data_IF_823915357040
#
_entry.id   IF_823915357040
#
_cell.length_a   1.000
_cell.length_b   1.000
_cell.length_c   1.000
_cell.angle_alpha   90.00
_cell.angle_beta   90.00
_cell.angle_gamma   90.00
#
_symmetry.space_group_name_H-M   'P 1'
#
loop_
_entity.id
_entity.type
_entity.pdbx_description
1 polymer ?
#
# COMPACT_ATOMS: atom_id res chain seq x y z
N UNK A 1 2.69 6.71 37.24
CA UNK A 1 3.76 6.82 36.26
C UNK A 1 4.18 5.68 35.71
N UNK A 2 4.48 5.53 34.79
CA UNK A 2 5.25 4.82 34.51
C UNK A 2 6.78 4.77 33.70
N UNK A 3 7.82 4.49 34.75
CA UNK A 3 8.70 4.48 34.26
C UNK A 3 9.87 3.98 33.86
N UNK A 4 9.32 3.18 32.69
CA UNK A 4 10.62 2.28 31.85
C UNK A 4 11.16 3.22 31.14
N UNK A 5 11.34 3.87 30.71
CA UNK A 5 11.86 5.12 29.79
C UNK A 5 12.37 6.12 30.40
N UNK A 6 11.74 7.32 31.07
CA UNK A 6 11.79 8.25 32.01
C UNK A 6 11.59 8.61 33.53
N UNK A 7 12.38 8.39 34.43
CA UNK A 7 12.38 8.48 35.73
C UNK A 7 11.90 10.31 36.28
N UNK A 8 11.11 10.38 37.20
CA UNK A 8 10.84 11.72 38.08
C UNK A 8 11.05 11.07 39.24
N UNK A 9 12.13 11.75 40.02
CA UNK A 9 12.76 11.41 41.54
C UNK A 9 11.38 12.49 41.94
N UNK A 10 11.49 12.34 43.43
CA UNK A 10 10.69 12.95 44.27
C UNK A 10 11.49 14.36 44.43
N UNK A 11 12.27 14.61 44.60
CA UNK A 11 12.99 16.02 44.56
C UNK A 11 12.55 16.79 42.76
N UNK A 12 11.91 16.46 42.05
CA UNK A 12 11.27 16.88 40.40
C UNK A 12 12.21 16.28 39.79
N UNK A 13 13.63 15.85 40.46
CA UNK A 13 14.67 15.78 38.99
C UNK A 13 13.65 14.68 37.95
N UNK A 14 14.16 14.93 36.83
CA UNK A 14 13.12 14.09 35.36
C UNK A 14 14.70 13.41 34.73
N UNK A 15 14.70 12.85 34.43
CA UNK A 15 16.19 11.43 34.18
C UNK A 15 15.42 10.57 32.77
N UNK A 16 16.24 10.71 31.70
CA UNK A 16 15.48 9.53 30.64
C UNK A 16 16.64 9.43 29.99
N UNK A 17 16.67 7.87 29.31
CA UNK A 17 17.60 7.29 28.73
C UNK A 17 17.14 7.32 26.92
N UNK A 18 18.12 7.89 26.20
CA UNK A 18 17.64 8.08 25.09
C UNK A 18 18.12 6.84 24.53
N UNK A 19 18.11 5.85 24.59
CA UNK A 19 18.71 4.60 23.81
C UNK A 19 17.43 3.60 24.31
N UNK A 20 17.19 3.72 25.13
CA UNK A 20 15.70 3.26 25.39
C UNK A 20 14.35 3.88 25.06
N UNK A 21 14.48 4.78 24.79
CA UNK A 21 13.75 5.58 23.81
C UNK A 21 13.55 5.29 22.63
N UNK A 22 14.07 4.75 21.67
CA UNK A 22 14.62 3.88 20.66
C UNK A 22 14.00 3.06 20.66
N UNK A 23 13.63 1.93 21.82
CA UNK A 23 13.14 0.88 22.17
C UNK A 23 12.27 1.23 22.12
N UNK A 24 11.38 1.78 22.60
CA UNK A 24 10.03 1.94 22.63
C UNK A 24 9.30 2.11 21.23
N UNK A 25 10.17 2.24 20.22
CA UNK A 25 9.81 2.42 18.55
C UNK A 25 10.02 0.99 18.30
N UNK A 26 9.99 -0.02 19.00
CA UNK A 26 10.05 -1.41 18.43
C UNK A 26 8.70 -1.78 18.51
N UNK A 27 7.75 -1.39 19.29
CA UNK A 27 6.35 -1.59 19.92
C UNK A 27 5.17 -1.15 18.99
N UNK A 28 5.72 -0.05 18.55
CA UNK A 28 4.98 0.92 17.60
C UNK A 28 5.04 -0.11 15.85
N UNK A 29 6.26 -0.39 16.02
CA UNK A 29 6.03 -1.12 14.74
C UNK A 29 5.82 -2.77 13.94
N UNK A 30 5.72 -3.14 15.74
CA UNK A 30 4.90 -4.38 15.71
C UNK A 30 3.57 -4.55 15.49
N UNK A 31 2.79 -3.57 15.79
CA UNK A 31 1.46 -3.48 15.21
C UNK A 31 1.60 -3.07 13.81
N UNK A 32 2.42 -2.53 13.26
CA UNK A 32 2.55 -1.73 11.85
C UNK A 32 2.19 -3.32 10.97
N UNK A 33 3.28 -3.91 11.56
CA UNK A 33 3.75 -4.94 10.59
C UNK A 33 2.78 -6.41 10.48
N UNK A 34 1.83 -6.24 11.87
CA UNK A 34 0.95 -7.40 12.02
C UNK A 34 -0.42 -7.32 10.72
N UNK A 35 -0.40 -6.06 10.88
CA UNK A 35 -1.36 -4.98 10.17
C UNK A 35 -2.08 -5.21 8.65
N UNK A 36 -0.84 -5.26 7.83
CA UNK A 36 -1.00 -5.86 6.44
C UNK A 36 -1.37 -7.44 6.05
N UNK A 37 -0.99 -8.34 7.25
CA UNK A 37 -1.57 -9.76 7.15
C UNK A 37 -3.38 -9.53 7.76
N UNK A 38 -3.56 -9.06 8.81
CA UNK A 38 -5.03 -8.81 9.08
C UNK A 38 -5.96 -8.35 7.98
N UNK A 39 -5.31 -6.82 7.27
CA UNK A 39 -6.44 -6.32 6.30
C UNK A 39 -6.68 -7.08 4.84
N UNK A 40 -5.18 -8.21 4.51
CA UNK A 40 -5.64 -9.00 3.52
C UNK A 40 -6.47 -9.92 3.79
N UNK A 41 -6.74 -10.39 5.47
CA UNK A 41 -7.96 -11.62 5.66
C UNK A 41 -9.09 -10.78 5.23
N UNK A 42 -9.47 -9.07 6.11
CA UNK A 42 -10.75 -8.41 5.88
C UNK A 42 -10.84 -8.35 4.61
N UNK A 43 -10.12 -8.21 3.80
CA UNK A 43 -10.21 -8.37 2.05
C UNK A 43 -10.71 -9.59 1.75
N UNK A 44 -10.35 -10.62 1.55
CA UNK A 44 -10.46 -11.67 1.22
C UNK A 44 -11.55 -12.03 1.89
N UNK A 45 -12.01 -11.85 3.19
CA UNK A 45 -13.36 -12.45 3.50
C UNK A 45 -14.59 -11.39 2.52
N UNK A 46 -14.39 -10.55 2.36
CA UNK A 46 -15.67 -9.59 1.28
C UNK A 46 -15.20 -9.73 -0.19
N UNK A 47 -13.89 -10.50 -0.61
CA UNK A 47 -13.86 -11.34 -2.56
C UNK A 47 -14.90 -12.78 -2.10
N UNK A 48 -14.36 -13.12 -0.92
CA UNK A 48 -15.26 -14.89 -0.89
C UNK A 48 -15.97 -14.63 -0.85
N UNK A 49 -16.95 -13.37 -0.08
CA UNK A 49 -18.70 -13.48 0.00
C UNK A 49 -19.20 -12.67 -1.63
N UNK A 50 -18.39 -12.07 -2.25
CA UNK A 50 -18.62 -11.42 -3.73
C UNK A 50 -18.56 -12.55 -4.91
N UNK A 51 -17.20 -13.37 -4.84
CA UNK A 51 -17.19 -14.25 -5.63
C UNK A 51 -17.94 -15.71 -5.45
N UNK A 52 -18.80 -15.87 -4.09
CA UNK A 52 -19.83 -17.07 -4.38
C UNK A 52 -21.21 -16.36 -4.91
N UNK A 53 -21.19 -15.03 -3.88
CA UNK A 53 -22.56 -14.50 -4.59
C UNK A 53 -22.47 -14.51 -6.02
N UNK A 54 -21.77 -13.80 -6.78
CA UNK A 54 -21.67 -13.80 -8.20
C UNK A 54 -21.62 -15.23 -9.06
N UNK A 55 -20.92 -16.14 -8.34
CA UNK A 55 -21.63 -17.51 -9.13
C UNK A 55 -22.97 -17.95 -8.72
N UNK A 56 -23.48 -17.40 -7.75
CA UNK A 56 -25.06 -17.70 -7.56
C UNK A 56 -25.92 -16.71 -8.52
N UNK A 57 -25.86 -15.74 -8.19
CA UNK A 57 -26.56 -15.18 -9.33
C UNK A 57 -26.41 -14.88 -10.34
N UNK A 58 -27.85 -15.14 -11.42
CA UNK A 58 -27.94 -14.91 -12.23
C UNK A 58 -29.00 -13.72 -12.77
N UNK A 59 -28.77 -12.81 -13.99
CA UNK A 59 -29.35 -11.63 -14.12
C UNK A 59 -29.14 -11.60 -15.39
N UNK A 60 -29.65 -10.76 -16.18
CA UNK A 60 -29.34 -10.94 -17.74
C UNK A 60 -29.61 -11.42 -18.91
N UNK A 61 -29.56 -11.21 -19.89
CA UNK A 61 -29.20 -12.24 -21.28
C UNK A 61 -28.11 -13.52 -20.84
N UNK A 62 -29.25 -14.44 -21.41
CA UNK A 62 -28.22 -15.98 -21.92
C UNK A 62 -27.24 -15.85 -22.56
N UNK A 63 -26.61 -17.07 -22.95
CA UNK A 63 -25.49 -17.26 -23.91
C UNK A 63 -26.18 -16.75 -25.06
N UNK A 64 -27.56 -17.31 -25.44
CA UNK A 64 -27.56 -16.87 -27.06
C UNK A 64 -28.59 -15.84 -26.70
N UNK A 65 -28.56 -14.84 -26.45
CA UNK A 65 -29.72 -13.53 -26.24
C UNK A 65 -30.68 -14.28 -25.93
N UNK A 66 -31.21 -14.86 -25.33
CA UNK A 66 -32.53 -15.51 -25.14
C UNK A 66 -32.86 -15.16 -23.65
N UNK A 67 -33.88 -15.20 -23.09
CA UNK A 67 -34.62 -14.45 -22.18
C UNK A 67 -35.10 -15.76 -21.17
N UNK A 68 -34.87 -17.14 -21.83
CA UNK A 68 -35.30 -18.31 -21.02
C UNK A 68 -34.37 -18.57 -19.85
N UNK A 69 -33.37 -18.36 -20.62
CA UNK A 69 -32.04 -18.98 -19.56
C UNK A 69 -30.94 -17.67 -18.80
N UNK A 70 -31.01 -16.74 -17.74
CA UNK A 70 -30.09 -15.83 -17.71
C UNK A 70 -28.80 -16.53 -17.19
N UNK A 71 -27.36 -15.62 -17.39
CA UNK A 71 -26.40 -16.06 -17.23
C UNK A 71 -26.17 -15.76 -15.91
N UNK A 72 -25.42 -16.21 -15.22
CA UNK A 72 -24.19 -16.31 -13.85
C UNK A 72 -23.73 -14.98 -14.30
N UNK A 73 -23.67 -13.78 -13.27
CA UNK A 73 -22.82 -12.75 -13.04
C UNK A 73 -21.16 -12.80 -13.35
N UNK A 74 -20.69 -13.75 -12.82
CA UNK A 74 -19.57 -14.06 -12.69
C UNK A 74 -19.09 -14.07 -14.64
N UNK A 75 -19.81 -14.45 -15.41
CA UNK A 75 -19.48 -14.80 -16.68
C UNK A 75 -18.99 -13.63 -17.23
N UNK A 76 -20.02 -12.36 -16.59
CA UNK A 76 -19.47 -10.83 -17.59
C UNK A 76 -18.42 -10.74 -17.24
N UNK A 77 -17.53 -10.18 -18.04
CA UNK A 77 -16.10 -9.74 -17.99
C UNK A 77 -15.42 -9.04 -17.02
N UNK A 78 -16.61 -7.79 -17.18
CA UNK A 78 -16.22 -6.84 -15.81
C UNK A 78 -16.60 -7.23 -14.45
N UNK A 79 -17.42 -8.07 -14.20
CA UNK A 79 -17.48 -8.51 -12.95
C UNK A 79 -16.25 -9.76 -12.78
N UNK A 80 -15.87 -10.42 -13.58
CA UNK A 80 -14.60 -11.45 -13.68
C UNK A 80 -13.43 -10.58 -13.69
N UNK A 81 -13.20 -9.84 -13.94
CA UNK A 81 -11.66 -8.66 -13.62
C UNK A 81 -12.15 -8.08 -12.81
N UNK A 82 -13.23 -7.61 -11.83
CA UNK A 82 -12.92 -6.65 -10.81
C UNK A 82 -12.67 -7.89 -9.81
N UNK A 83 -13.45 -9.02 -9.68
CA UNK A 83 -12.91 -10.11 -8.68
C UNK A 83 -11.88 -10.39 -8.41
N UNK A 84 -11.50 -11.07 -9.79
CA UNK A 84 -9.74 -11.53 -9.67
C UNK A 84 -8.83 -10.30 -9.62
N UNK A 85 -9.03 -8.84 -9.11
CA UNK A 85 -8.42 -7.96 -9.15
C UNK A 85 -8.17 -7.96 -7.63
N UNK A 86 -9.46 -8.21 -6.87
CA UNK A 86 -9.44 -7.92 -5.41
C UNK A 86 -8.88 -9.23 -4.65
N UNK A 87 -8.91 -10.32 -5.31
CA UNK A 87 -8.34 -11.83 -5.40
C UNK A 87 -7.01 -11.18 -5.28
N UNK A 88 -6.48 -11.19 -6.52
CA UNK A 88 -4.69 -10.82 -6.11
C UNK A 88 -4.06 -9.42 -5.46
N UNK A 89 -5.20 -8.54 -5.22
CA UNK A 89 -4.57 -7.28 -4.36
C UNK A 89 -4.66 -8.20 -3.30
N UNK A 90 -5.53 -8.73 -2.71
CA UNK A 90 -5.46 -9.52 -1.03
C UNK A 90 -4.25 -10.79 -1.11
N UNK A 91 -3.84 -11.21 -1.74
CA UNK A 91 -2.99 -12.32 -2.11
C UNK A 91 -1.55 -11.09 -2.08
N UNK A 92 -1.09 -10.33 -2.83
CA UNK A 92 -0.45 -9.25 -2.92
C UNK A 92 -0.11 -8.79 -1.54
N UNK A 93 -1.22 -8.52 -0.85
CA UNK A 93 -1.17 -7.71 0.73
C UNK A 93 -0.54 -8.74 2.04
N UNK A 94 -1.04 -9.90 1.71
CA UNK A 94 -0.61 -11.33 2.51
C UNK A 94 0.73 -11.43 2.40
N UNK A 95 1.47 -11.56 1.01
CA UNK A 95 2.69 -11.62 1.36
C UNK A 95 3.54 -10.79 1.34
N UNK A 96 3.06 -9.31 1.38
CA UNK A 96 4.27 -8.27 1.56
C UNK A 96 4.10 -8.23 3.22
N UNK A 97 2.80 -8.81 3.71
CA UNK A 97 2.69 -8.31 5.17
C UNK A 97 3.85 -9.49 5.60
N UNK A 98 4.33 -10.91 5.43
CA UNK A 98 5.09 -11.89 5.69
C UNK A 98 6.51 -11.18 5.71
N UNK A 99 6.58 -10.33 4.54
CA UNK A 99 8.18 -9.70 4.07
C UNK A 99 8.54 -8.71 5.03
N UNK A 100 7.27 -7.88 5.11
CA UNK A 100 7.26 -6.96 6.57
C UNK A 100 7.48 -7.50 7.87
N UNK A 101 6.72 -8.42 8.13
CA UNK A 101 7.25 -8.98 9.77
C UNK A 101 8.63 -9.48 9.23
N UNK A 102 9.17 -10.57 8.71
CA UNK A 102 10.49 -11.00 9.06
C UNK A 102 11.65 -9.96 8.47
N UNK A 103 11.37 -8.87 8.14
CA UNK A 103 12.23 -7.15 8.32
C UNK A 103 12.28 -7.05 9.43
N UNK A 104 11.10 -6.61 10.45
CA UNK A 104 10.95 -6.78 12.00
C UNK A 104 11.56 -7.69 12.91
N UNK A 105 11.33 -9.10 12.18
CA UNK A 105 11.93 -10.02 13.16
C UNK A 105 13.72 -9.25 12.71
N UNK A 106 14.25 -9.41 11.89
CA UNK A 106 15.11 -9.08 11.47
C UNK A 106 15.82 -7.88 12.20
N UNK A 107 15.46 -6.57 12.31
CA UNK A 107 15.52 -5.62 13.02
C UNK A 107 15.23 -5.60 14.77
N UNK A 108 14.82 -6.10 15.02
CA UNK A 108 14.31 -6.89 16.71
C UNK A 108 15.84 -7.46 16.62
N UNK A 109 16.33 -8.43 16.18
CA UNK A 109 17.16 -9.34 16.31
C UNK A 109 18.91 -8.54 16.29
N UNK A 110 18.87 -7.47 15.56
CA UNK A 110 19.81 -6.50 15.49
C UNK A 110 19.92 -5.34 16.99
N UNK A 111 18.86 -4.94 17.13
CA UNK A 111 18.12 -3.53 18.20
C UNK A 111 19.17 -4.78 19.68
N UNK A 112 18.75 -5.90 19.84
CA UNK A 112 19.26 -7.21 20.93
C UNK A 112 20.59 -6.87 20.99
N UNK A 113 21.49 -6.53 19.48
CA UNK A 113 22.73 -6.55 19.79
C UNK A 113 23.20 -4.40 19.92
N UNK A 114 22.61 -3.73 20.10
CA UNK A 114 22.90 -2.41 19.59
C UNK A 114 22.58 -1.95 18.55
N UNK A 115 22.28 -2.48 17.16
CA UNK A 115 22.84 -2.10 16.11
C UNK A 115 21.07 -1.48 15.59
N UNK A 116 20.81 0.20 15.70
CA UNK A 116 20.09 0.57 15.08
C UNK A 116 19.80 0.77 13.58
N UNK A 117 20.70 0.37 12.95
CA UNK A 117 20.96 1.20 11.72
C UNK A 117 19.45 1.05 10.79
N UNK A 118 18.96 0.12 11.01
CA UNK A 118 18.16 -0.59 10.02
C UNK A 118 16.41 -0.16 10.40
N UNK A 119 16.39 0.77 11.50
CA UNK A 119 15.25 1.24 11.95
C UNK A 119 14.51 1.77 11.31
N UNK A 120 15.09 3.16 10.37
CA UNK A 120 14.41 4.25 9.69
C UNK A 120 13.97 3.42 8.44
N UNK A 121 14.45 2.48 7.79
CA UNK A 121 14.20 1.81 6.74
C UNK A 121 13.08 0.78 7.09
N UNK A 122 12.90 0.33 8.04
CA UNK A 122 11.41 -0.82 8.50
C UNK A 122 10.54 0.17 9.21
N UNK A 123 11.50 1.22 9.58
CA UNK A 123 10.07 2.48 9.71
C UNK A 123 9.19 2.83 8.88
N UNK A 124 9.69 3.21 7.94
CA UNK A 124 9.53 3.58 6.56
C UNK A 124 8.63 2.69 5.76
N UNK A 125 9.16 1.50 5.79
CA UNK A 125 7.77 0.48 4.92
C UNK A 125 6.92 0.13 5.85
N UNK A 126 6.89 -0.02 7.35
CA UNK A 126 5.67 -0.17 7.99
C UNK A 126 4.56 0.81 7.74
N UNK A 127 5.14 2.28 7.81
CA UNK A 127 4.31 3.15 7.35
C UNK A 127 3.61 3.18 6.45
N UNK A 128 4.56 2.85 5.29
CA UNK A 128 3.91 2.96 4.09
C UNK A 128 3.24 1.82 3.86
N UNK A 129 3.30 0.41 4.16
CA UNK A 129 2.70 -0.63 4.12
C UNK A 129 1.14 -0.53 4.84
N UNK A 130 1.44 -0.40 5.91
CA UNK A 130 0.17 0.14 7.01
C UNK A 130 -0.77 1.03 6.23
N UNK A 131 -0.53 2.01 5.52
CA UNK A 131 -1.66 2.97 4.56
C UNK A 131 -2.00 2.17 3.28
N UNK A 132 -1.04 2.05 2.56
CA UNK A 132 -1.40 1.43 1.53
C UNK A 132 -2.33 0.15 1.96
N UNK A 133 -2.30 -0.35 2.49
CA UNK A 133 -2.94 -2.02 2.81
C UNK A 133 -4.45 -1.55 3.49
N UNK A 134 -4.58 -0.68 3.90
CA UNK A 134 -5.53 -0.41 4.54
C UNK A 134 -7.08 0.10 4.23
N UNK A 135 -6.16 1.41 2.96
CA UNK A 135 -6.71 2.15 2.18
C UNK A 135 -7.60 1.07 0.64
N UNK A 136 -6.71 0.24 0.72
CA UNK A 136 -7.04 -0.84 -0.68
C UNK A 136 -8.28 -2.03 0.38
N UNK A 137 -7.59 -2.08 1.22
CA UNK A 137 -8.66 -3.23 2.10
C UNK A 137 -10.17 -2.60 2.26
N UNK A 138 -10.43 -1.32 2.67
CA UNK A 138 -12.06 -0.24 2.45
C UNK A 138 -12.04 -0.07 1.17
N UNK A 139 -11.52 0.24 0.31
CA UNK A 139 -11.79 0.63 -1.30
C UNK A 139 -12.38 -0.97 -1.92
N UNK A 140 -11.54 -1.84 -1.65
CA UNK A 140 -11.74 -3.47 -1.79
C UNK A 140 -12.83 -4.20 -1.14
N UNK A 141 -13.28 -3.71 -0.26
CA UNK A 141 -14.66 -4.52 0.60
C UNK A 141 -15.66 -3.42 0.06
N UNK A 142 -15.73 -2.39 -0.64
CA UNK A 142 -16.83 -1.57 -0.65
C UNK A 142 -17.15 -1.85 -1.91
N UNK A 143 -16.22 -2.43 -3.11
CA UNK A 143 -16.05 -2.49 -4.37
C UNK A 143 -16.44 -4.13 -4.26
N UNK A 144 -16.71 -5.26 -3.64
CA UNK A 144 -17.26 -6.51 -3.40
C UNK A 144 -18.55 -6.42 -2.72
N UNK A 145 -18.81 -5.37 -1.93
CA UNK A 145 -20.17 -4.60 -1.94
C UNK A 145 -20.98 -4.37 -2.89
N UNK A 146 -20.49 -3.42 -3.86
CA UNK A 146 -21.03 -3.57 -5.19
C UNK A 146 -21.03 -4.10 -6.18
N UNK A 147 -20.44 -4.89 -6.01
CA UNK A 147 -20.61 -6.46 -6.97
C UNK A 147 -21.53 -7.30 -6.72
N UNK A 148 -21.95 -7.28 -5.39
CA UNK A 148 -23.45 -8.42 -4.91
C UNK A 148 -25.06 -7.32 -5.22
N UNK A 149 -24.48 -6.30 -5.77
CA UNK A 149 -25.84 -4.94 -6.04
C UNK A 149 -26.37 -4.59 -4.90
N UNK A 150 -27.74 -4.94 -4.83
CA UNK A 150 -29.08 -4.59 -4.16
C UNK A 150 -28.67 -5.39 -2.79
N UNK A 151 -28.66 -6.49 -2.98
CA UNK A 151 -28.43 -7.38 -1.91
C UNK A 151 -27.41 -7.22 -0.90
N UNK A 152 -25.87 -6.89 -1.73
CA UNK A 152 -24.57 -6.23 -1.11
C UNK A 152 -24.91 -4.94 -0.12
N UNK A 153 -26.33 -4.12 0.18
CA UNK A 153 -26.22 -3.67 0.81
C UNK A 153 -27.17 -4.02 2.03
N UNK A 154 -28.03 -4.75 2.12
CA UNK A 154 -28.30 -5.35 3.36
C UNK A 154 -27.33 -6.03 4.22
N UNK A 155 -27.79 -5.62 5.51
CA UNK A 155 -26.73 -5.95 6.77
C UNK A 155 -26.64 -7.41 7.10
N UNK A 156 -27.56 -8.49 6.48
CA UNK A 156 -27.62 -9.61 6.28
C UNK A 156 -26.17 -10.12 5.30
N UNK A 157 -25.93 -9.63 4.20
CA UNK A 157 -24.47 -10.22 3.67
C UNK A 157 -23.47 -9.97 4.15
N UNK A 158 -23.41 -9.53 5.54
CA UNK A 158 -21.90 -8.75 6.32
C UNK A 158 -21.07 -8.18 5.84
N UNK A 159 -21.12 -7.58 4.40
CA UNK A 159 -20.88 -6.59 4.02
C UNK A 159 -20.57 -5.45 4.39
N UNK A 160 -21.24 -4.22 4.81
CA UNK A 160 -21.84 -3.48 5.19
C UNK A 160 -20.87 -3.47 6.86
N UNK A 161 -20.75 -4.09 7.99
CA UNK A 161 -20.37 -4.56 8.81
C UNK A 161 -18.63 -4.68 8.99
N UNK A 162 -18.13 -5.60 7.65
CA UNK A 162 -16.83 -5.58 7.39
C UNK A 162 -16.40 -4.38 7.20
N UNK A 163 -16.68 -3.39 5.81
CA UNK A 163 -16.34 -2.47 5.53
C UNK A 163 -16.45 -1.05 6.54
N UNK A 164 -17.07 -1.15 7.59
CA UNK A 164 -17.18 -0.29 9.01
C UNK A 164 -16.03 -1.07 9.79
N UNK A 165 -15.99 -2.14 10.17
CA UNK A 165 -14.33 -2.62 10.86
C UNK A 165 -13.02 -2.69 10.33
N UNK A 166 -13.03 -2.50 8.99
CA UNK A 166 -11.92 -2.53 8.12
C UNK A 166 -11.93 -0.43 7.77
N UNK A 167 -12.77 0.17 8.00
CA UNK A 167 -12.28 1.49 7.80
C UNK A 167 -11.79 1.91 9.01
N UNK A 168 -11.45 1.76 10.08
CA UNK A 168 -10.99 1.92 11.33
C UNK A 168 -9.76 2.04 11.12
N UNK A 169 -9.20 0.57 10.23
CA UNK A 169 -7.84 0.76 10.01
C UNK A 169 -6.96 1.66 9.03
N UNK A 170 -7.60 2.78 8.69
CA UNK A 170 -7.46 4.02 8.00
C UNK A 170 -6.74 5.05 8.92
N UNK A 171 -7.32 5.15 10.15
CA UNK A 171 -7.46 6.25 11.29
C UNK A 171 -6.22 5.42 12.85
N UNK A 172 -6.42 4.23 12.63
CA UNK A 172 -5.70 3.98 14.09
C UNK A 172 -4.09 3.67 13.52
N UNK A 173 -3.25 3.54 14.33
CA UNK A 173 -1.45 3.49 14.81
C UNK A 173 -1.22 4.75 13.37
N UNK A 174 -1.67 5.83 13.56
CA UNK A 174 -1.45 6.73 12.80
C UNK A 174 -2.12 6.77 11.36
N UNK A 175 -2.70 8.30 10.85
CA UNK A 175 -3.42 8.01 9.98
C UNK A 175 -3.30 8.09 8.64
N UNK A 176 -3.99 8.03 7.58
CA UNK A 176 -2.98 7.34 6.03
C UNK A 176 -1.95 8.23 5.34
N UNK A 177 -2.66 9.90 5.36
CA UNK A 177 -2.39 10.42 4.39
C UNK A 177 -0.56 11.07 5.57
N UNK A 178 -0.96 10.94 6.51
CA UNK A 178 0.21 11.13 7.84
C UNK A 178 1.35 10.23 7.78
N UNK A 179 0.88 8.69 7.39
CA UNK A 179 1.84 7.62 7.26
C UNK A 179 2.69 8.04 5.51
N UNK A 180 1.83 8.11 4.81
CA UNK A 180 2.92 8.34 3.26
C UNK A 180 3.12 9.48 3.11
N UNK A 181 3.20 10.61 4.63
CA UNK A 181 4.44 11.82 4.47
C UNK A 181 5.66 11.30 5.30
N UNK A 182 5.19 9.99 6.60
CA UNK A 182 6.95 9.34 6.95
C UNK A 182 7.70 8.74 5.67
N UNK A 183 7.07 7.85 4.81
CA UNK A 183 7.60 6.99 3.57
C UNK A 183 8.25 8.52 2.68
N UNK A 184 7.41 9.23 2.31
CA UNK A 184 8.07 10.31 1.25
C UNK A 184 9.13 11.40 1.73
N UNK A 185 9.13 11.51 3.46
CA UNK A 185 10.70 11.96 3.71
C UNK A 185 11.41 11.11 3.96
N UNK A 186 11.18 9.78 4.28
CA UNK A 186 12.28 8.76 4.09
C UNK A 186 12.65 8.58 2.70
N UNK A 187 12.43 8.28 1.76
CA UNK A 187 12.64 8.64 0.43
C UNK A 187 13.22 9.31 -0.30
N UNK A 188 12.63 10.81 0.07
CA UNK A 188 13.81 12.09 0.10
C UNK A 188 14.70 12.06 0.44
N UNK A 189 14.90 11.75 1.53
CA UNK A 189 16.21 11.79 2.03
C UNK A 189 17.34 10.77 1.63
N UNK A 190 16.82 9.85 1.06
CA UNK A 190 17.39 9.02 0.36
C UNK A 190 17.57 8.99 -1.11
N UNK A 191 17.09 9.56 -1.53
CA UNK A 191 17.28 10.37 -3.26
C UNK A 191 18.25 11.29 -2.96
N UNK A 192 18.82 11.83 -1.67
CA UNK A 192 19.20 13.46 -1.65
C UNK A 192 20.62 13.21 -1.59
N UNK A 193 21.15 12.05 -1.56
CA UNK A 193 22.92 11.86 -2.01
C UNK A 193 22.85 12.04 -3.98
N UNK A 194 22.42 12.42 -4.31
CA UNK A 194 22.48 12.86 -5.42
C UNK A 194 22.42 14.30 -5.81
N UNK A 195 23.88 14.79 -5.19
CA UNK A 195 23.32 16.08 -4.97
C UNK A 195 25.19 17.06 -5.05
N UNK A 196 25.24 16.97 -6.59
CA UNK A 196 26.59 18.13 -7.39
C UNK A 196 27.67 17.26 -7.55
N UNK A 197 27.80 16.32 -8.37
CA UNK A 197 28.84 16.48 -9.80
C UNK A 197 28.62 17.08 -10.91
N UNK A 198 27.74 17.85 -10.81
CA UNK A 198 27.00 18.91 -11.96
C UNK A 198 26.95 20.33 -11.54
N UNK A 199 27.82 20.91 -12.04
CA UNK A 199 27.95 23.07 -11.73
C UNK A 199 26.44 23.12 -12.40
N UNK A 200 25.65 23.15 -11.63
CA UNK A 200 24.67 24.31 -12.02
C UNK A 200 25.19 25.57 -12.55
N UNK A 201 25.78 25.45 -14.04
CA UNK A 201 26.29 26.88 -14.63
C UNK A 201 24.58 27.61 -15.12
N UNK A 202 24.33 28.50 -14.10
CA UNK A 202 23.58 29.91 -14.44
C UNK A 202 23.65 30.50 -15.56
N UNK A 203 23.02 29.81 -17.06
CA UNK A 203 22.57 30.63 -18.21
C UNK A 203 22.35 30.12 -19.11
N UNK A 204 21.16 29.69 -19.19
CA UNK A 204 20.51 29.85 -20.22
C UNK A 204 19.04 30.46 -19.93
N UNK A 205 18.78 31.99 -20.76
CA UNK A 205 17.30 32.68 -20.37
C UNK A 205 16.13 32.09 -21.35
N UNK A 206 15.39 32.01 -20.33
CA UNK A 206 13.95 31.80 -20.70
C UNK A 206 13.73 32.44 -21.83
N UNK A 207 14.14 32.29 -22.84
CA UNK A 207 13.47 33.12 -24.06
C UNK A 207 11.87 32.49 -24.24
N UNK A 208 10.83 33.10 -24.02
CA UNK A 208 9.27 33.13 -24.11
C UNK A 208 9.33 32.07 -25.47
N UNK A 209 8.72 31.48 -25.67
CA UNK A 209 7.89 30.47 -26.80
C UNK A 209 7.19 31.73 -27.16
N UNK A 210 7.18 32.60 -28.60
CA UNK A 210 6.40 33.41 -29.23
C UNK A 210 4.95 32.28 -29.78
N UNK A 211 3.92 32.57 -29.53
CA UNK A 211 2.92 31.84 -30.03
C UNK A 211 2.73 32.30 -31.35
N UNK A 212 2.78 31.44 -31.92
CA UNK A 212 2.70 31.29 -33.87
C UNK A 212 1.08 30.85 -33.69
N UNK A 213 0.03 30.58 -34.37
CA UNK A 213 -1.52 29.96 -34.67
C UNK A 213 -1.16 29.40 -35.99
N UNK A 214 -0.76 27.94 -36.18
CA UNK A 214 -1.31 27.19 -36.93
C UNK A 214 -1.70 25.79 -36.37
N UNK A 215 -2.82 25.25 -36.56
CA UNK A 215 -3.16 23.82 -36.15
C UNK A 215 -2.92 23.00 -37.73
N UNK A 216 -2.23 22.14 -37.49
CA UNK A 216 -2.21 20.87 -37.89
C UNK A 216 -0.86 19.99 -38.23
N UNK A 217 -0.22 19.58 -37.11
CA UNK A 217 0.87 18.38 -37.05
C UNK A 217 1.07 18.45 -35.61
N UNK A 218 0.03 17.57 -35.17
CA UNK A 218 0.75 16.30 -34.26
C UNK A 218 0.74 15.35 -33.98
N UNK A 219 1.93 14.90 -35.16
CA UNK A 219 2.31 13.60 -34.86
C UNK A 219 3.10 13.38 -33.61
N UNK A 220 2.97 12.27 -32.56
CA UNK A 220 4.05 11.70 -32.16
C UNK A 220 5.46 11.41 -31.96
N UNK A 221 5.63 12.11 -30.53
CA UNK A 221 7.05 12.47 -30.57
C UNK A 221 7.09 11.08 -28.84
N UNK A 222 7.71 10.34 -29.19
CA UNK A 222 7.86 9.04 -28.60
C UNK A 222 9.22 9.15 -27.59
N UNK A 223 9.91 10.39 -27.52
CA UNK A 223 11.35 10.97 -26.49
C UNK A 223 11.15 10.59 -25.40
N UNK A 224 9.86 10.48 -24.57
CA UNK A 224 10.06 10.24 -23.40
C UNK A 224 9.75 8.82 -22.72
N UNK A 225 10.19 7.65 -23.56
CA UNK A 225 10.13 6.50 -23.35
C UNK A 225 11.47 5.95 -23.14
N UNK A 226 12.31 6.09 -23.81
CA UNK A 226 13.87 6.14 -24.44
C UNK A 226 14.69 6.48 -23.19
N UNK A 227 14.18 6.82 -22.40
CA UNK A 227 15.50 7.23 -21.24
C UNK A 227 15.64 6.38 -19.94
N UNK A 228 14.38 5.72 -19.73
CA UNK A 228 14.11 4.64 -18.93
C UNK A 228 15.22 3.04 -19.29
N UNK A 229 15.36 2.84 -20.39
CA UNK A 229 15.67 1.63 -20.96
C UNK A 229 17.34 1.80 -20.74
N UNK A 230 18.17 2.65 -20.99
CA UNK A 230 19.84 2.56 -21.15
C UNK A 230 20.31 2.62 -20.12
N UNK A 231 20.23 2.22 -18.73
CA UNK A 231 20.98 1.84 -17.49
C UNK A 231 20.24 0.78 -16.63
N UNK A 232 20.04 -0.18 -17.24
CA UNK A 232 19.88 -1.90 -16.92
C UNK A 232 20.86 -2.69 -17.55
N UNK A 233 21.85 -2.42 -17.74
CA UNK A 233 22.89 -3.81 -18.18
C UNK A 233 23.59 -3.84 -17.09
N UNK A 234 23.23 -4.83 -16.56
CA UNK A 234 24.11 -5.11 -15.27
C UNK A 234 24.02 -7.32 -15.35
N UNK A 235 25.45 -7.90 -16.19
CA UNK A 235 24.69 -9.10 -16.30
C UNK A 235 24.25 -10.50 -14.88
N UNK A 236 23.65 -11.16 -15.85
CA UNK A 236 22.82 -11.95 -14.64
C UNK A 236 24.15 -13.12 -14.18
N UNK A 237 24.01 -13.27 -12.70
CA UNK A 237 25.18 -14.24 -12.69
C UNK A 237 23.98 -16.22 -13.41
N UNK A 238 25.04 -16.84 -13.86
CA UNK A 238 24.04 -17.99 -14.07
C UNK A 238 24.43 -19.16 -12.20
N UNK A 239 23.16 -19.34 -12.35
CA UNK A 239 23.28 -20.53 -11.47
C UNK A 239 22.13 -21.66 -11.66
N UNK A 240 22.63 -22.67 -11.52
CA UNK A 240 22.02 -24.23 -12.24
C UNK A 240 21.13 -24.47 -11.37
N UNK A 241 19.61 -24.89 -11.70
CA UNK A 241 18.81 -26.29 -10.83
C UNK A 241 18.11 -25.43 -9.89
#
# INVERSE_FOLDING_TARGET
>A
MLMGHSVLRRDGTHTADLNRAKSSYSVMLLVRGKMPAIFAVQLAQAVTIATRYSMVREQGLGSDNSLDKELTIISYKQQHFRILTLIAKSYAMFFAGQDCNARYADLKARQARGDHATLPSVHALCAGLKAYVTCEAVDGAEDARKLCGGHGYMSISGLPDLIGATAGGCTFEGENHVMWQQLGRYLSSRSMPCKRTGRWTSRRSISQPRVTPNLAQQRTDTSLIAVFSSRCNAPAPSVLF
#
